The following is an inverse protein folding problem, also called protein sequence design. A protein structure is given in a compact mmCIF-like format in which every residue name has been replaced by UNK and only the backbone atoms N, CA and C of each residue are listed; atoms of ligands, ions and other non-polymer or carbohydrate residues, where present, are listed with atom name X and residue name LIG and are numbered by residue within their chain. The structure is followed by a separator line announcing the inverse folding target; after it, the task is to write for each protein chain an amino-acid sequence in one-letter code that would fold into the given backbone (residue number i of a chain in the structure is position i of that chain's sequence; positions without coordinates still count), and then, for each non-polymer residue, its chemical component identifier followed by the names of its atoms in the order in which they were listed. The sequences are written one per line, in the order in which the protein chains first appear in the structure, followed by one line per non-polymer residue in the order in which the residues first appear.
data_IF_353778982412
#
_entry.id   IF_353778982412
#
_cell.length_a   1.000
_cell.length_b   1.000
_cell.length_c   1.000
_cell.angle_alpha   90.00
_cell.angle_beta   90.00
_cell.angle_gamma   90.00
#
_symmetry.space_group_name_H-M   'P 1'
#
loop_
_entity.id
_entity.type
_entity.pdbx_description
1 polymer ?
#
# COMPACT_ATOMS: atom_id res chain seq x y z
N UNK A 1 -18.96 18.95 -13.93
CA UNK A 1 -18.69 19.05 -12.53
C UNK A 1 -18.77 17.10 -12.46
N UNK A 2 -18.81 16.24 -13.50
CA UNK A 2 -18.91 15.08 -13.46
C UNK A 2 -17.80 14.01 -14.31
N UNK A 3 -16.71 14.98 -14.74
CA UNK A 3 -15.60 14.34 -15.39
C UNK A 3 -14.33 14.03 -14.75
N UNK A 4 -14.43 14.82 -13.34
CA UNK A 4 -12.95 15.22 -12.61
C UNK A 4 -12.67 13.46 -11.91
N UNK A 5 -14.07 13.28 -11.17
CA UNK A 5 -13.52 12.19 -10.17
C UNK A 5 -13.59 10.81 -10.64
N UNK A 6 -13.60 10.97 -12.04
CA UNK A 6 -13.66 9.50 -12.82
C UNK A 6 -11.70 9.41 -12.73
N UNK A 7 -11.15 10.45 -13.42
CA UNK A 7 -10.02 10.51 -13.60
C UNK A 7 -9.08 9.96 -12.65
N UNK A 8 -9.28 10.64 -11.23
CA UNK A 8 -8.62 10.22 -10.01
C UNK A 8 -8.61 8.71 -9.11
N UNK A 9 -10.13 8.30 -9.40
CA UNK A 9 -9.64 7.01 -9.24
C UNK A 9 -9.23 6.05 -10.11
N UNK A 10 -9.15 6.03 -11.36
CA UNK A 10 -8.21 5.22 -12.37
C UNK A 10 -7.02 5.58 -12.03
N UNK A 11 -6.55 6.48 -11.61
CA UNK A 11 -5.00 6.83 -11.63
C UNK A 11 -4.41 6.01 -9.94
N UNK A 12 -5.09 6.25 -9.18
CA UNK A 12 -5.42 5.35 -8.43
C UNK A 12 -5.35 3.96 -8.15
N UNK A 13 -5.94 3.40 -8.79
CA UNK A 13 -6.15 2.04 -9.63
C UNK A 13 -4.62 1.47 -9.77
N UNK A 14 -4.57 2.32 -11.04
CA UNK A 14 -3.15 2.11 -11.86
C UNK A 14 -1.80 2.10 -10.77
N UNK A 15 -1.47 3.06 -10.30
CA UNK A 15 -0.52 3.07 -9.17
C UNK A 15 -0.83 2.19 -8.20
N UNK A 16 -1.52 1.76 -7.85
CA UNK A 16 -1.64 0.37 -6.99
C UNK A 16 -1.41 -0.63 -7.66
N UNK A 17 -1.59 -0.82 -8.54
CA UNK A 17 -1.07 -2.73 -9.70
C UNK A 17 0.61 -2.57 -9.73
N UNK A 18 0.58 -0.81 -10.37
CA UNK A 18 2.13 -0.81 -10.30
C UNK A 18 3.12 -0.72 -9.14
N UNK A 19 2.60 -0.29 -7.91
CA UNK A 19 3.33 -0.83 -6.61
C UNK A 19 3.37 -1.95 -5.96
N UNK A 20 1.83 -2.90 -6.21
CA UNK A 20 2.26 -3.91 -5.81
C UNK A 20 3.03 -4.79 -6.47
N UNK A 21 3.52 -4.85 -7.87
CA UNK A 21 4.06 -5.29 -8.38
C UNK A 21 5.51 -5.47 -8.07
N UNK A 22 5.75 -3.79 -8.10
CA UNK A 22 7.40 -3.06 -7.71
C UNK A 22 8.05 -3.89 -6.01
N UNK A 23 6.60 -3.40 -5.20
CA UNK A 23 7.32 -4.59 -3.62
C UNK A 23 6.29 -5.21 -3.03
N UNK A 24 6.22 -6.62 -3.88
CA UNK A 24 5.29 -7.23 -3.03
C UNK A 24 5.15 -8.05 -1.83
N UNK A 25 6.67 -7.80 -1.24
CA UNK A 25 6.42 -8.33 -0.02
C UNK A 25 5.96 -7.37 1.22
N UNK A 26 6.04 -6.09 0.94
CA UNK A 26 4.99 -4.39 0.87
C UNK A 26 3.30 -4.98 0.53
N UNK A 27 3.39 -5.33 -0.30
CA UNK A 27 1.73 -5.98 -0.68
C UNK A 27 1.24 -7.25 0.08
N UNK A 28 2.23 -7.76 0.33
CA UNK A 28 1.86 -8.90 1.48
C UNK A 28 1.35 -8.40 2.62
N UNK A 29 2.14 -7.91 3.52
CA UNK A 29 1.98 -6.92 4.38
C UNK A 29 0.91 -6.47 4.57
N UNK A 30 0.75 -5.36 3.16
CA UNK A 30 -0.63 -4.65 3.71
C UNK A 30 -1.97 -5.18 3.42
N UNK A 31 -2.11 -6.38 2.98
CA UNK A 31 -3.05 -7.40 2.36
C UNK A 31 -3.55 -8.05 3.85
N UNK A 32 -2.60 -8.19 4.67
CA UNK A 32 -2.37 -8.79 6.01
C UNK A 32 -3.38 -7.79 7.18
N UNK A 33 -2.54 -6.75 6.93
CA UNK A 33 -3.02 -5.54 7.91
C UNK A 33 -4.64 -5.29 7.75
N UNK A 34 -5.17 -5.20 6.21
CA UNK A 34 -6.12 -4.94 5.73
C UNK A 34 -7.53 -6.37 6.07
N UNK A 35 -6.97 -7.33 6.04
CA UNK A 35 -7.84 -8.08 6.63
C UNK A 35 -7.90 -8.35 8.22
N UNK A 36 -6.87 -7.93 8.77
CA UNK A 36 -6.90 -7.97 10.08
C UNK A 36 -7.75 -6.71 10.68
N UNK A 37 -7.57 -5.64 9.84
CA UNK A 37 -8.56 -4.71 10.21
C UNK A 37 -10.05 -4.78 10.19
N UNK A 38 -10.17 -5.25 8.71
CA UNK A 38 -11.81 -5.83 8.36
C UNK A 38 -12.22 -6.56 9.82
N UNK A 39 -11.31 -7.87 10.20
CA UNK A 39 -12.03 -8.64 11.04
C UNK A 39 -12.47 -8.13 12.68
N UNK A 40 -11.12 -7.24 12.91
CA UNK A 40 -11.35 -6.89 14.00
C UNK A 40 -12.35 -5.64 14.44
N UNK A 41 -12.64 -4.64 12.89
CA UNK A 41 -12.98 -3.52 13.42
C UNK A 41 -14.38 -3.24 12.47
N UNK A 42 -14.32 -4.51 11.28
CA UNK A 42 -15.31 -4.04 10.22
C UNK A 42 -15.30 -2.93 9.46
N UNK A 43 -14.00 -2.57 9.48
CA UNK A 43 -14.10 -1.04 8.29
C UNK A 43 -12.64 -2.11 7.27
N UNK A 44 -13.50 -1.32 5.42
CA UNK A 44 -12.61 -1.49 4.20
C UNK A 44 -11.33 -0.10 4.49
N UNK A 45 -10.28 -0.60 4.07
CA UNK A 45 -9.48 0.55 3.89
C UNK A 45 -9.64 1.05 2.26
N UNK A 46 -9.32 2.13 1.74
CA UNK A 46 -9.34 2.36 0.41
C UNK A 46 -7.54 2.09 -0.68
N UNK A 47 -8.11 2.02 -1.29
CA UNK A 47 -6.89 1.91 -2.43
C UNK A 47 -5.66 2.56 -2.08
N UNK A 48 -6.57 4.02 -2.05
CA UNK A 48 -5.19 4.80 -1.70
C UNK A 48 -4.35 4.74 -0.28
N UNK A 49 -4.52 4.48 0.49
CA UNK A 49 -4.38 3.80 2.31
C UNK A 49 -3.69 2.87 2.26
N UNK A 50 -3.68 1.98 1.33
CA UNK A 50 -3.63 0.76 0.84
C UNK A 50 -1.81 1.20 -0.06
N UNK A 51 -1.85 1.80 -0.84
CA UNK A 51 -0.96 2.09 -1.75
C UNK A 51 -0.12 3.32 -0.74
N UNK A 52 -0.47 4.17 0.48
CA UNK A 52 0.05 4.58 0.69
C UNK A 52 1.42 3.87 1.75
N UNK A 53 0.16 2.92 2.40
CA UNK A 53 0.91 1.67 3.45
C UNK A 53 1.73 0.88 2.91
N UNK A 54 1.85 0.28 1.34
CA UNK A 54 2.99 -0.34 0.78
C UNK A 54 4.42 0.75 0.71
N UNK A 55 3.86 1.52 0.53
CA UNK A 55 5.16 2.75 -0.10
C UNK A 55 6.05 2.71 1.44
N UNK A 56 5.09 3.32 1.99
CA UNK A 56 5.48 3.88 3.92
C UNK A 56 6.61 1.86 4.17
N UNK A 57 5.74 0.85 3.93
CA UNK A 57 6.55 -0.01 5.07
C UNK A 57 7.86 -0.50 3.73
N UNK A 58 7.69 -0.16 2.83
CA UNK A 58 9.06 -0.63 1.88
C UNK A 58 10.16 0.50 2.17
N UNK A 59 9.54 1.39 1.98
CA UNK A 59 10.80 3.00 2.23
C UNK A 59 11.61 2.35 4.16
N UNK A 60 10.63 2.03 5.14
CA UNK A 60 11.05 1.32 6.38
C UNK A 60 12.04 0.55 6.43
N UNK A 61 11.08 -0.48 5.79
CA UNK A 61 12.39 -1.65 5.56
C UNK A 61 13.63 -1.54 5.21
N UNK A 62 13.75 -1.08 4.15
CA UNK A 62 14.81 -0.92 3.25
C UNK A 62 15.72 -0.05 3.97
N UNK A 63 15.26 0.59 5.20
CA UNK A 63 16.45 1.74 5.89
C UNK A 63 16.64 0.98 6.95
N UNK A 64 16.17 -0.33 7.14
CA UNK A 64 16.49 -1.67 8.34
C UNK A 64 17.48 -2.71 7.59
N UNK A 65 16.88 -2.92 6.48
CA UNK A 65 18.22 -3.70 5.71
C UNK A 65 19.61 -3.29 5.50
N UNK A 66 19.90 -1.76 5.15
CA UNK A 66 20.75 -1.08 4.74
C UNK A 66 21.67 -0.83 6.50
N UNK A 67 20.67 -0.95 7.54
CA UNK A 67 21.68 -0.60 8.81
C UNK A 67 22.24 -1.94 9.64
N UNK A 68 21.35 -2.99 8.95
CA UNK A 68 22.00 -4.60 9.32
C UNK A 68 23.42 -4.98 8.45
N UNK A 69 23.53 -4.22 7.25
CA UNK A 69 24.79 -4.55 6.53
C UNK A 69 25.94 -3.90 7.19
N UNK A 70 26.13 -2.83 8.02
CA UNK A 70 26.51 -1.89 8.67
C UNK A 70 27.61 -2.39 9.80
N UNK A 71 27.03 -3.68 10.14
CA UNK A 71 27.18 -4.14 11.31
C UNK A 71 27.94 -5.91 11.24
#
# INVERSE_FOLDING_TARGET
MSDEASIDEDNSIDLYKQVSQLYPKSFGSVQKIRKYIKSQFNVDISISEETYLMLHINRVTQRLEAKSDEI
#
